data_IF_843020275150
#
_entry.id   IF_843020275150
#
_cell.length_a   1.000
_cell.length_b   1.000
_cell.length_c   1.000
_cell.angle_alpha   90.00
_cell.angle_beta   90.00
_cell.angle_gamma   90.00
#
_symmetry.space_group_name_H-M   'P 1'
#
loop_
_entity.id
_entity.type
_entity.pdbx_description
1 polymer ?
#
# COMPACT_ATOMS: atom_id res chain seq x y z
N UNK A 1 -11.82 -21.46 -8.17
CA UNK A 1 -13.11 -20.74 -7.36
C UNK A 1 -12.66 -20.34 -6.08
N UNK A 2 -12.09 -18.70 -5.74
CA UNK A 2 -11.31 -18.59 -4.82
C UNK A 2 -12.62 -18.70 -3.03
N UNK A 3 -11.62 -19.16 -2.43
CA UNK A 3 -11.96 -19.53 -0.72
C UNK A 3 -12.82 -17.98 -0.64
N UNK A 4 -13.85 -17.93 0.07
CA UNK A 4 -14.27 -16.29 0.38
C UNK A 4 -13.92 -16.74 2.17
N UNK A 5 -12.74 -15.51 2.52
CA UNK A 5 -12.88 -15.43 3.82
C UNK A 5 -13.39 -14.40 4.50
N UNK A 6 -13.76 -14.29 6.10
CA UNK A 6 -14.07 -13.81 6.59
C UNK A 6 -13.05 -11.87 6.80
N UNK A 7 -13.95 -10.78 6.67
CA UNK A 7 -13.26 -9.77 7.37
C UNK A 7 -12.17 -10.36 8.84
N UNK A 8 -12.70 -10.49 9.60
CA UNK A 8 -12.32 -10.82 10.94
C UNK A 8 -11.21 -11.75 10.98
N UNK A 9 -11.26 -13.35 10.05
CA UNK A 9 -10.58 -14.26 9.75
C UNK A 9 -9.08 -13.78 9.11
N UNK A 10 -9.18 -12.63 8.57
CA UNK A 10 -7.97 -12.36 7.62
C UNK A 10 -7.19 -11.58 8.84
N UNK A 11 -8.06 -10.69 9.45
CA UNK A 11 -7.47 -9.29 10.48
C UNK A 11 -6.96 -10.05 11.38
N UNK A 12 -7.65 -11.08 11.86
CA UNK A 12 -6.95 -12.18 13.05
C UNK A 12 -5.76 -12.81 12.80
N UNK A 13 -4.89 -12.68 11.67
CA UNK A 13 -3.87 -12.91 11.00
C UNK A 13 -2.37 -11.79 11.65
N UNK A 14 -2.82 -10.74 11.92
CA UNK A 14 -1.72 -10.09 12.56
C UNK A 14 -2.35 -9.39 13.05
N UNK A 15 -2.07 -7.53 12.97
CA UNK A 15 -3.08 -6.37 13.82
C UNK A 15 -4.02 -6.42 13.56
N UNK A 16 -4.56 -6.58 12.41
CA UNK A 16 -5.31 -6.22 11.57
C UNK A 16 -5.73 -4.33 10.75
N UNK A 17 -4.39 -4.60 10.50
CA UNK A 17 -4.53 -3.40 9.65
C UNK A 17 -4.32 -4.05 8.08
N UNK A 18 -5.17 -3.26 6.98
CA UNK A 18 -5.35 -3.65 5.35
C UNK A 18 -4.61 -2.70 4.98
N UNK A 19 -3.68 -3.18 3.92
CA UNK A 19 -3.38 -2.19 3.06
C UNK A 19 -3.50 -2.45 1.13
N UNK A 20 -3.56 -1.18 0.50
CA UNK A 20 -3.66 -1.87 -1.19
C UNK A 20 -1.37 -1.80 -0.84
N UNK A 21 -1.09 -3.08 -1.65
CA UNK A 21 0.37 -2.64 -2.02
C UNK A 21 0.34 -2.86 -3.22
N UNK A 22 1.36 -1.53 -3.92
CA UNK A 22 1.85 -2.09 -5.19
C UNK A 22 3.39 -2.46 -5.19
N UNK A 23 3.44 -3.69 -6.22
CA UNK A 23 4.68 -3.65 -6.35
C UNK A 23 5.31 -3.40 -8.09
N UNK A 24 6.15 -3.51 -8.11
CA UNK A 24 6.94 -3.31 -9.80
C UNK A 24 7.05 -4.71 -9.87
N UNK A 25 6.50 -5.25 -10.75
CA UNK A 25 7.29 -6.36 -11.73
C UNK A 25 8.45 -6.20 -12.47
N UNK A 26 9.83 -6.63 -11.93
CA UNK A 26 11.34 -5.61 -12.52
C UNK A 26 10.99 -6.37 -14.40
N UNK A 27 10.24 -7.66 -14.70
CA UNK A 27 10.15 -7.73 -15.95
C UNK A 27 9.49 -7.19 -17.12
N UNK A 28 8.65 -6.27 -17.03
CA UNK A 28 8.25 -5.66 -17.94
C UNK A 28 7.36 -4.54 -17.35
N UNK A 29 7.74 -3.91 -16.17
CA UNK A 29 7.65 -2.64 -15.86
C UNK A 29 5.53 -2.49 -15.45
N UNK A 30 5.03 -4.25 -14.84
CA UNK A 30 3.66 -4.55 -15.04
C UNK A 30 3.83 -3.61 -13.49
N UNK A 31 2.25 -3.24 -13.06
CA UNK A 31 2.17 -2.63 -11.83
C UNK A 31 1.25 -4.11 -11.31
N UNK A 32 1.76 -4.80 -10.31
CA UNK A 32 1.11 -5.83 -9.09
C UNK A 32 0.31 -5.00 -8.13
N UNK A 33 -1.09 -5.56 -7.80
CA UNK A 33 -1.70 -4.94 -7.27
C UNK A 33 -2.43 -5.95 -5.61
N UNK A 34 -2.27 -6.04 -4.49
CA UNK A 34 -2.33 -6.46 -3.39
C UNK A 34 -2.89 -6.19 -2.39
N UNK A 35 -4.58 -6.29 -2.47
CA UNK A 35 -5.09 -5.53 -1.17
C UNK A 35 -4.99 -6.72 0.10
N UNK A 36 -4.10 -6.38 1.28
CA UNK A 36 -3.32 -7.27 1.71
C UNK A 36 -3.57 -6.81 3.57
N UNK A 37 -3.69 -7.42 4.39
CA UNK A 37 -2.97 -7.66 5.57
C UNK A 37 -1.86 -7.86 6.07
N UNK A 38 -1.73 -7.07 7.09
CA UNK A 38 -0.35 -7.51 7.90
C UNK A 38 -0.80 -8.80 8.60
N UNK A 39 0.69 -9.65 8.50
CA UNK A 39 0.43 -11.48 9.31
C UNK A 39 1.86 -11.12 9.54
N UNK A 40 1.13 -11.94 10.88
CA UNK A 40 2.38 -12.79 12.08
C UNK A 40 2.52 -13.59 11.93
N UNK A 41 1.49 -14.17 11.99
CA UNK A 41 1.21 -15.96 11.61
C UNK A 41 0.78 -16.58 9.97
N UNK A 42 2.31 -16.40 9.45
CA UNK A 42 2.57 -16.79 8.39
C UNK A 42 2.08 -18.18 8.11
N UNK A 43 2.18 -19.02 8.44
CA UNK A 43 1.84 -21.19 8.48
C UNK A 43 0.17 -20.60 8.88
N UNK A 44 -0.71 -20.02 9.44
CA UNK A 44 -2.08 -19.74 9.32
C UNK A 44 -2.62 -19.20 7.95
N UNK A 45 -1.84 -18.13 7.37
CA UNK A 45 -2.09 -17.48 6.27
C UNK A 45 -1.84 -18.83 4.88
N UNK A 46 -0.87 -19.23 5.50
CA UNK A 46 -0.45 -20.35 4.41
C UNK A 46 -1.44 -21.30 4.72
N UNK A 47 -2.23 -21.82 5.01
CA UNK A 47 -2.83 -22.86 5.60
C UNK A 47 -3.96 -22.55 4.96
N UNK A 48 -4.51 -21.20 4.58
CA UNK A 48 -5.81 -20.72 4.40
C UNK A 48 -5.85 -20.74 3.21
N UNK A 49 -4.57 -20.44 2.49
CA UNK A 49 -4.15 -20.75 0.97
C UNK A 49 -3.74 -19.31 0.28
N UNK A 50 -3.59 -18.40 1.48
CA UNK A 50 -3.54 -16.76 1.05
C UNK A 50 -2.01 -16.74 -0.13
N UNK A 51 -1.65 -16.04 -0.82
CA UNK A 51 -0.55 -15.22 -0.72
C UNK A 51 0.09 -14.84 0.00
N UNK A 52 1.77 -14.55 0.22
CA UNK A 52 2.11 -13.65 1.20
C UNK A 52 3.39 -13.25 0.51
N UNK A 53 3.28 -11.40 1.09
CA UNK A 53 4.31 -10.44 -0.14
C UNK A 53 5.88 -10.87 1.38
N UNK A 54 6.99 -10.71 1.51
CA UNK A 54 7.80 -10.56 2.08
C UNK A 54 8.16 -9.16 1.87
N UNK A 55 8.23 -8.24 2.84
CA UNK A 55 8.06 -7.06 2.46
C UNK A 55 9.42 -6.54 3.51
N UNK A 56 10.15 -6.63 2.73
CA UNK A 56 11.75 -5.89 3.11
C UNK A 56 11.71 -4.43 3.98
N UNK A 57 12.83 -4.11 4.82
CA UNK A 57 13.19 -2.30 5.44
C UNK A 57 13.27 -1.67 4.62
N UNK A 58 12.52 -0.61 4.71
CA UNK A 58 12.75 0.73 3.66
C UNK A 58 12.41 2.10 4.34
N UNK A 59 13.19 3.00 3.76
CA UNK A 59 12.35 4.29 4.12
C UNK A 59 11.66 5.06 3.11
N UNK A 60 10.59 5.14 3.85
CA UNK A 60 9.11 5.84 3.44
C UNK A 60 9.04 7.17 3.54
N UNK A 61 8.65 8.09 2.23
CA UNK A 61 7.93 9.37 2.42
C UNK A 61 6.60 9.00 2.51
N UNK A 62 5.98 9.53 3.87
CA UNK A 62 4.54 9.40 3.77
C UNK A 62 3.43 10.76 3.65
N UNK A 63 2.40 10.75 2.90
CA UNK A 63 1.15 11.77 2.69
C UNK A 63 0.13 11.51 3.02
N UNK A 64 -0.25 12.40 3.92
CA UNK A 64 -1.24 12.48 4.37
C UNK A 64 -2.42 13.00 2.96
N UNK A 65 -3.39 12.20 2.20
CA UNK A 65 -4.04 12.52 1.66
C UNK A 65 -5.53 12.94 2.11
N UNK A 66 -6.12 13.56 0.84
CA UNK A 66 -7.57 13.86 1.58
C UNK A 66 -8.54 13.87 0.37
N UNK A 67 -9.68 13.59 -0.31
CA UNK A 67 -10.69 13.35 -0.95
C UNK A 67 -11.14 12.30 -1.60
N UNK A 68 -11.47 11.75 -2.61
CA UNK A 68 -12.28 10.83 -2.91
C UNK A 68 -11.04 9.97 -3.62
N UNK A 69 -11.02 8.45 -3.75
CA UNK A 69 -10.07 7.21 -3.84
C UNK A 69 -10.87 6.80 -4.94
N UNK A 70 -10.04 7.12 -6.47
CA UNK A 70 -8.23 6.94 -6.26
C UNK A 70 -8.11 8.09 -6.88
N UNK A 71 -8.86 9.28 -7.34
CA UNK A 71 -8.10 10.63 -7.66
C UNK A 71 -7.01 11.38 -6.26
N UNK A 72 -7.47 11.22 -5.69
CA UNK A 72 -6.39 11.81 -3.56
C UNK A 72 -5.04 11.09 -3.97
N UNK A 73 -5.23 9.51 -4.65
CA UNK A 73 -3.98 8.77 -5.01
C UNK A 73 -3.29 9.43 -5.61
N UNK A 74 -3.64 9.54 -6.74
CA UNK A 74 -3.36 10.11 -8.05
C UNK A 74 -2.64 11.30 -8.13
N UNK A 75 -3.19 12.41 -7.24
CA UNK A 75 -2.72 13.48 -6.58
C UNK A 75 -1.43 13.46 -6.18
N UNK A 76 -1.65 12.24 -5.34
CA UNK A 76 -0.32 12.43 -4.33
C UNK A 76 0.60 12.08 -4.71
N UNK A 77 0.64 11.08 -5.57
CA UNK A 77 1.44 10.43 -6.58
C UNK A 77 2.47 11.56 -7.38
N UNK A 78 1.46 12.67 -8.01
CA UNK A 78 1.63 13.25 -9.00
C UNK A 78 2.41 14.33 -8.18
N UNK A 79 2.20 15.14 -7.18
CA UNK A 79 2.80 15.78 -6.36
C UNK A 79 4.40 14.86 -5.21
N UNK A 80 4.26 14.04 -5.22
CA UNK A 80 5.47 13.02 -5.33
C UNK A 80 6.93 13.57 -6.07
N UNK A 81 6.23 12.70 -7.04
CA UNK A 81 7.14 12.84 -8.48
C UNK A 81 7.21 14.22 -8.87
N UNK A 82 6.78 14.97 -9.09
CA UNK A 82 6.76 16.22 -9.45
C UNK A 82 7.35 17.55 -8.96
N UNK A 83 6.93 17.32 -7.61
CA UNK A 83 7.36 18.15 -6.57
C UNK A 83 8.79 17.81 -5.22
N UNK A 84 7.64 16.97 -4.60
CA UNK A 84 8.41 16.67 -3.53
C UNK A 84 9.87 15.83 -3.72
N UNK A 85 10.07 14.74 -4.62
CA UNK A 85 11.45 14.29 -4.72
C UNK A 85 12.47 15.10 -5.51
N UNK A 86 12.46 16.03 -6.60
CA UNK A 86 12.97 16.89 -6.98
C UNK A 86 13.78 17.89 -5.89
N UNK A 87 12.72 18.50 -4.73
CA UNK A 87 12.60 19.34 -3.54
C UNK A 87 13.82 19.09 -3.10
N UNK A 88 14.22 17.64 -3.06
CA UNK A 88 14.22 17.22 -1.27
C UNK A 88 15.21 15.86 -1.61
N UNK A 89 16.01 16.07 -2.74
CA UNK A 89 16.92 14.76 -3.31
C UNK A 89 16.67 13.12 -3.25
N UNK A 90 15.32 13.42 -2.97
CA UNK A 90 14.57 11.56 -3.36
C UNK A 90 14.50 11.41 -4.48
N UNK A 91 14.40 9.50 -4.67
CA UNK A 91 14.17 9.25 -5.44
C UNK A 91 13.00 8.01 -5.52
N UNK A 92 11.90 7.39 -6.13
CA UNK A 92 11.47 6.58 -5.78
C UNK A 92 12.42 4.77 -5.85
N UNK A 93 12.30 4.49 -4.67
CA UNK A 93 13.43 2.98 -4.11
C UNK A 93 13.06 1.88 -5.67
N UNK A 94 11.97 1.55 -5.43
CA UNK A 94 11.45 0.13 -5.72
C UNK A 94 11.15 -0.44 -5.26
N UNK A 95 11.19 -0.26 -4.15
CA UNK A 95 9.98 -1.12 -2.92
C UNK A 95 8.88 -0.86 -2.94
N UNK A 96 8.05 -2.11 -2.67
CA UNK A 96 6.82 -1.61 -2.19
C UNK A 96 6.19 -0.52 -1.37
N UNK A 97 5.29 -0.35 -2.54
CA UNK A 97 4.07 0.74 -1.88
C UNK A 97 3.09 0.78 -1.26
N UNK A 98 2.51 1.94 -0.28
CA UNK A 98 1.82 1.31 0.20
C UNK A 98 0.41 2.29 0.18
N UNK A 99 -0.67 2.12 0.04
CA UNK A 99 -1.94 3.02 0.23
C UNK A 99 -2.63 2.33 1.80
N UNK A 100 -2.44 3.17 2.78
CA UNK A 100 -3.06 3.10 4.15
C UNK A 100 -4.65 3.53 3.86
N UNK A 101 -5.49 2.84 4.43
CA UNK A 101 -6.90 3.20 4.18
C UNK A 101 -7.40 3.36 5.43
N UNK A 102 -7.59 4.79 5.75
CA UNK A 102 -8.76 5.02 7.56
C UNK A 102 -9.93 4.14 6.87
N UNK A 103 -11.14 4.24 8.29
CA UNK A 103 -12.38 4.11 7.93
C UNK A 103 -12.61 4.63 7.80
N UNK A 104 -13.80 4.86 6.72
CA UNK A 104 -14.76 5.73 6.44
C UNK A 104 -15.75 5.64 4.68
N UNK A 105 -15.66 6.49 4.42
CA UNK A 105 -16.39 6.67 2.74
C UNK A 105 -15.56 7.05 2.01
N UNK A 106 -14.96 6.24 1.13
CA UNK A 106 -13.58 6.48 -0.14
C UNK A 106 -14.16 7.46 -0.46
N UNK A 107 -15.61 7.28 -1.39
CA UNK A 107 -16.48 8.78 -2.16
C UNK A 107 -16.54 9.68 -1.72
N UNK A 108 -16.29 10.57 -0.32
CA UNK A 108 -16.15 11.60 0.40
C UNK A 108 -15.19 12.78 0.12
N UNK A 109 -15.63 13.94 -0.22
CA UNK A 109 -14.77 14.69 -0.40
C UNK A 109 -13.78 15.17 0.98
N UNK A 110 -13.95 14.67 2.04
CA UNK A 110 -13.80 14.61 3.25
C UNK A 110 -12.85 13.48 3.96
N UNK A 111 -13.05 12.41 2.84
CA UNK A 111 -11.93 11.05 2.99
C UNK A 111 -10.25 11.23 3.40
N UNK A 112 -9.68 10.59 4.41
CA UNK A 112 -8.46 10.66 4.51
C UNK A 112 -8.22 9.21 4.34
N UNK A 113 -6.87 9.48 3.58
CA UNK A 113 -5.81 8.11 3.50
C UNK A 113 -4.67 9.00 3.75
N UNK A 114 -3.80 7.48 3.62
CA UNK A 114 -2.19 7.75 3.67
C UNK A 114 -1.84 6.65 2.36
N UNK A 115 -0.62 7.41 1.56
CA UNK A 115 0.08 7.14 0.45
C UNK A 115 1.53 6.94 1.48
N UNK A 116 1.79 6.09 1.24
CA UNK A 116 3.49 5.47 1.74
C UNK A 116 4.21 5.07 0.78
N UNK A 117 4.86 5.83 -0.10
CA UNK A 117 6.20 5.78 -1.54
C UNK A 117 7.36 5.72 -0.87
N UNK A 118 8.22 4.51 -0.83
CA UNK A 118 9.56 4.11 -0.68
C UNK A 118 10.60 4.76 -1.41
N UNK A 119 11.51 5.51 -0.61
CA UNK A 119 12.59 6.35 -1.01
C UNK A 119 14.00 6.10 -0.64
N UNK A 120 14.82 6.26 -1.38
CA UNK A 120 16.01 6.70 -1.10
C UNK A 120 16.80 7.92 -1.88
N UNK A 121 18.01 8.85 -1.09
CA UNK A 121 18.69 9.55 -1.61
C UNK A 121 18.85 9.71 -3.31
N UNK A 122 18.90 10.89 -4.08
CA UNK A 122 19.27 10.63 -4.84
C UNK A 122 20.68 11.01 -5.61
#
# INVERSE_FOLDING_TARGET
>A
MGRNHTYEELAALGSGQSFGVCTLAQVDETINYMAAYDVTDSEKATKLGLELLDVHEADYAIFTLTGPVPQSIHAGWRYALETFFPEHGYRYSGAPDFEYYFEGDMSSPDYQMELWIPIVKA
#
